data_IF_399441846113
#
_entry.id   IF_399441846113
#
_cell.length_a   1.000
_cell.length_b   1.000
_cell.length_c   1.000
_cell.angle_alpha   90.00
_cell.angle_beta   90.00
_cell.angle_gamma   90.00
#
_symmetry.space_group_name_H-M   'P 1'
#
loop_
_entity.id
_entity.type
_entity.pdbx_description
1 polymer ?
#
# COMPACT_ATOMS: atom_id res chain seq x y z
N UNK A 1 -15.44 8.67 12.55
CA UNK A 1 -15.14 6.82 11.47
C UNK A 1 -14.38 7.13 10.61
N UNK A 2 -13.63 7.66 10.20
CA UNK A 2 -12.56 7.50 9.04
C UNK A 2 -12.67 6.64 8.12
N UNK A 3 -13.66 5.82 7.37
CA UNK A 3 -13.64 4.81 6.05
C UNK A 3 -12.92 5.76 5.03
N UNK A 4 -11.36 6.24 5.53
CA UNK A 4 -10.74 6.34 4.16
C UNK A 4 -10.90 5.43 3.08
N UNK A 5 -11.71 5.55 2.11
CA UNK A 5 -11.55 4.41 0.87
C UNK A 5 -10.54 4.78 0.07
N UNK A 6 -8.99 3.90 0.82
CA UNK A 6 -7.94 4.31 -0.31
C UNK A 6 -7.28 3.52 -1.14
N UNK A 7 -8.05 3.65 -2.78
CA UNK A 7 -7.33 3.17 -3.52
C UNK A 7 -6.12 2.48 -3.98
N UNK A 8 -5.53 1.93 -4.62
CA UNK A 8 -4.21 1.22 -4.64
C UNK A 8 -3.83 2.38 -5.58
N UNK A 9 -4.07 2.90 -6.57
CA UNK A 9 -3.54 4.02 -7.27
C UNK A 9 -3.00 5.11 -6.53
N UNK A 10 -4.21 5.63 -5.36
CA UNK A 10 -3.77 6.56 -4.53
C UNK A 10 -2.39 6.55 -3.79
N UNK A 11 -2.40 5.31 -3.05
CA UNK A 11 -1.60 4.91 -2.28
C UNK A 11 -0.20 5.02 -3.52
N UNK A 12 0.32 3.93 -4.19
CA UNK A 12 0.88 4.17 -5.16
C UNK A 12 1.34 5.68 -5.81
N UNK A 13 0.22 6.97 -5.69
CA UNK A 13 1.06 7.77 -6.10
C UNK A 13 1.39 8.70 -5.11
N UNK A 14 0.89 8.22 -3.54
CA UNK A 14 1.65 8.61 -2.30
C UNK A 14 2.79 8.76 -2.45
N UNK A 15 3.01 7.37 -2.26
CA UNK A 15 4.60 6.60 -2.15
C UNK A 15 5.32 6.86 -3.50
N UNK A 16 5.00 7.57 -4.40
CA UNK A 16 5.79 7.86 -5.69
C UNK A 16 6.35 6.83 -6.40
N UNK A 17 5.46 5.72 -6.52
CA UNK A 17 5.59 4.33 -6.89
C UNK A 17 4.59 3.96 -8.11
N UNK A 18 5.15 2.85 -8.68
CA UNK A 18 3.60 2.30 -9.59
C UNK A 18 2.85 1.18 -8.82
N UNK A 19 1.53 1.40 -9.23
CA UNK A 19 0.66 0.68 -8.44
C UNK A 19 1.01 -0.89 -8.89
N UNK A 20 1.94 -1.58 -9.85
CA UNK A 20 2.09 -2.54 -9.66
C UNK A 20 2.74 -3.07 -8.87
N UNK A 21 4.03 -2.15 -8.29
CA UNK A 21 4.53 -2.44 -6.77
C UNK A 21 3.80 -2.85 -5.56
N UNK A 22 2.55 -1.43 -5.37
CA UNK A 22 2.06 -2.01 -4.54
C UNK A 22 1.05 -2.99 -4.77
N UNK A 23 0.66 -3.70 -5.56
CA UNK A 23 0.02 -4.71 -6.24
C UNK A 23 0.51 -5.59 -5.39
N UNK A 24 2.17 -6.08 -5.87
CA UNK A 24 2.97 -6.73 -5.58
C UNK A 24 3.29 -7.20 -4.16
N UNK A 25 3.48 -6.14 -2.89
CA UNK A 25 3.24 -5.72 -2.04
C UNK A 25 2.63 -6.44 -1.14
N UNK A 26 0.81 -5.95 -1.20
CA UNK A 26 -0.02 -6.63 -0.95
C UNK A 26 -0.02 -8.04 -1.15
N UNK A 27 0.37 -8.58 -2.47
CA UNK A 27 0.25 -10.01 -3.05
C UNK A 27 1.27 -11.04 -1.78
N UNK A 28 2.40 -10.09 -1.25
CA UNK A 28 3.21 -10.75 -0.46
C UNK A 28 2.37 -11.67 0.91
N UNK A 29 1.26 -10.33 1.44
CA UNK A 29 1.01 -10.83 2.81
C UNK A 29 -0.97 -10.87 2.73
N UNK A 30 -1.36 -10.76 1.20
CA UNK A 30 -3.08 -10.62 1.43
C UNK A 30 -3.26 -11.13 -0.05
N UNK A 31 -4.41 -11.17 -0.61
CA UNK A 31 -4.67 -11.68 -2.17
C UNK A 31 -3.83 -10.75 -2.70
N UNK A 32 -3.70 -10.67 -4.04
CA UNK A 32 -3.52 -10.04 -5.24
C UNK A 32 -4.72 -9.18 -5.77
N UNK A 33 -4.51 -7.68 -5.66
CA UNK A 33 -6.05 -6.94 -5.61
C UNK A 33 -6.24 -6.83 -7.45
N UNK A 34 -7.50 -6.55 -7.75
CA UNK A 34 -8.25 -7.22 -8.84
C UNK A 34 -7.77 -5.79 -10.27
N UNK A 35 -7.42 -5.01 -9.02
CA UNK A 35 -7.53 -3.40 -9.96
C UNK A 35 -6.62 -2.46 -9.58
N UNK A 36 -5.85 -1.47 -10.66
CA UNK A 36 -5.48 -0.20 -9.96
C UNK A 36 -6.56 0.69 -8.84
N UNK A 37 -7.78 0.41 -9.22
CA UNK A 37 -9.02 1.61 -8.57
C UNK A 37 -9.58 0.46 -7.65
N UNK A 38 -9.39 -0.59 -7.19
CA UNK A 38 -9.98 -1.61 -5.63
C UNK A 38 -9.55 -0.81 -4.89
N UNK A 39 -10.33 -0.42 -3.59
CA UNK A 39 -10.17 0.44 -2.33
C UNK A 39 -9.89 -0.86 -1.88
N UNK A 40 -8.39 -0.67 -1.01
CA UNK A 40 -7.67 -1.05 0.25
C UNK A 40 -8.41 -1.17 1.19
N UNK A 41 -8.53 -2.67 1.85
CA UNK A 41 -8.46 -2.71 3.00
C UNK A 41 -7.58 -2.05 4.36
N UNK A 42 -8.33 -1.66 5.41
CA UNK A 42 -7.08 -1.40 6.29
C UNK A 42 -6.31 -1.72 6.49
N UNK A 43 -6.21 -3.37 6.64
CA UNK A 43 -5.29 -4.46 7.34
C UNK A 43 -4.29 -4.24 5.59
N UNK A 44 -4.84 -4.28 4.39
CA UNK A 44 -3.66 -4.45 3.43
C UNK A 44 -3.25 -2.91 2.97
N UNK A 45 -3.99 -1.89 3.56
CA UNK A 45 -3.38 -0.70 3.61
C UNK A 45 -1.77 -0.58 4.76
N UNK A 46 -1.90 -0.83 5.68
CA UNK A 46 -1.13 -1.18 7.09
C UNK A 46 0.01 -1.96 6.64
N UNK A 47 -0.43 -2.71 6.14
CA UNK A 47 1.15 -3.48 5.42
C UNK A 47 1.34 -3.28 4.19
N UNK A 48 1.20 -2.48 3.83
CA UNK A 48 1.74 -1.50 2.38
C UNK A 48 2.43 -0.43 2.81
N UNK A 49 2.04 0.54 3.71
CA UNK A 49 2.42 1.46 4.98
C UNK A 49 3.67 0.54 5.68
N UNK A 50 3.55 -0.19 6.38
CA UNK A 50 4.75 -0.95 7.22
C UNK A 50 5.95 -1.50 5.65
N UNK A 51 5.60 -2.08 4.98
CA UNK A 51 6.24 -1.91 4.10
C UNK A 51 7.20 -1.01 3.70
N UNK A 52 6.67 0.13 2.99
CA UNK A 52 6.77 1.56 2.42
C UNK A 52 7.96 2.45 3.73
N UNK A 53 7.53 2.34 4.56
CA UNK A 53 7.94 2.98 5.84
C UNK A 53 8.87 1.58 6.55
N UNK A 54 9.11 0.52 7.03
CA UNK A 54 10.58 -0.46 6.90
C UNK A 54 11.15 -0.19 6.11
N UNK A 55 10.98 0.00 4.74
CA UNK A 55 12.22 -0.03 3.67
C UNK A 55 12.46 1.75 3.77
N UNK A 56 12.01 2.91 4.15
CA UNK A 56 12.35 4.08 4.43
C UNK A 56 12.64 4.10 6.01
N UNK A 57 12.70 3.28 6.69
CA UNK A 57 13.57 3.40 7.95
C UNK A 57 14.85 4.25 7.66
N UNK A 58 14.93 5.39 7.60
CA UNK A 58 16.12 6.48 7.81
C UNK A 58 17.08 5.61 9.44
N UNK A 59 17.55 4.87 8.85
CA UNK A 59 19.21 4.64 9.67
C UNK A 59 19.13 5.58 10.97
N UNK A 60 18.08 5.51 11.93
CA UNK A 60 18.32 6.43 13.24
C UNK A 60 19.57 6.03 13.28
N UNK A 61 21.20 7.13 13.75
CA UNK A 61 21.98 6.82 14.07
C UNK A 61 22.23 6.23 15.23
#
# INVERSE_FOLDING_TARGET
MSFVKYRLKEVATDFGTTPKEIADIISKFYDRPKSNTQVLNDAELNAVFDYMTKNNQIKSI
#
